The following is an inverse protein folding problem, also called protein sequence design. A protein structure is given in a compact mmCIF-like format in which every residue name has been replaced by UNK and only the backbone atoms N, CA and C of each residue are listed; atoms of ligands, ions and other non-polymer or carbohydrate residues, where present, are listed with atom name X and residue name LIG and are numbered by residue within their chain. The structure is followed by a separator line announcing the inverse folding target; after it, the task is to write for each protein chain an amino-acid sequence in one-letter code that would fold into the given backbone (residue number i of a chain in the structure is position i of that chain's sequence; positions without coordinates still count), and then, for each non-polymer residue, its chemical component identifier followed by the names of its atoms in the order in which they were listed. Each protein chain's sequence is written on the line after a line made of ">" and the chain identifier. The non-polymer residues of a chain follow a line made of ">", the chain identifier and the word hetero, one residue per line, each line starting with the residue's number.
data_IF_596634430718
#
_entry.id   IF_596634430718
#
_cell.length_a   1.000
_cell.length_b   1.000
_cell.length_c   1.000
_cell.angle_alpha   90.00
_cell.angle_beta   90.00
_cell.angle_gamma   90.00
#
_symmetry.space_group_name_H-M   'P 1'
#
loop_
_entity.id
_entity.type
_entity.pdbx_description
1 polymer ?
#
# COMPACT_ATOMS: atom_id res chain seq x y z
N UNK A 1 9.65 -8.34 -38.34
CA UNK A 1 8.92 -7.72 -37.50
C UNK A 1 8.71 -8.98 -36.26
N UNK A 2 9.87 -8.73 -35.21
CA UNK A 2 9.75 -9.82 -34.16
C UNK A 2 8.42 -9.50 -33.15
N UNK A 3 7.84 -10.66 -32.68
CA UNK A 3 6.67 -10.60 -31.72
C UNK A 3 7.63 -10.10 -30.44
N UNK A 4 6.19 -9.48 -29.77
CA UNK A 4 6.59 -8.80 -28.36
C UNK A 4 6.28 -9.59 -27.28
N UNK A 5 7.52 -10.50 -27.01
CA UNK A 5 7.75 -11.47 -25.94
C UNK A 5 9.43 -11.34 -25.78
N UNK A 6 9.78 -10.79 -25.95
CA UNK A 6 10.97 -10.68 -24.82
C UNK A 6 10.63 -10.53 -23.35
N UNK A 7 11.20 -11.43 -22.86
CA UNK A 7 11.14 -11.36 -21.24
C UNK A 7 11.70 -10.67 -20.47
N UNK A 8 11.34 -9.68 -19.73
CA UNK A 8 11.39 -9.10 -18.64
C UNK A 8 12.92 -9.25 -17.67
N UNK A 9 14.14 -9.27 -17.61
CA UNK A 9 14.96 -9.55 -17.10
C UNK A 9 14.88 -10.05 -15.49
N UNK A 10 13.87 -11.75 -15.69
CA UNK A 10 13.35 -12.28 -14.55
C UNK A 10 13.91 -11.79 -12.83
N UNK A 11 14.73 -10.88 -12.92
CA UNK A 11 15.07 -10.48 -10.76
C UNK A 11 15.53 -9.10 -11.25
N UNK A 12 14.40 -8.54 -11.23
CA UNK A 12 14.77 -7.14 -10.31
C UNK A 12 13.97 -7.11 -9.65
N UNK A 13 13.90 -7.34 -8.03
CA UNK A 13 12.59 -7.28 -7.22
C UNK A 13 12.55 -5.74 -7.28
N UNK A 14 13.22 -4.91 -7.60
CA UNK A 14 12.67 -3.66 -7.58
C UNK A 14 11.94 -2.69 -8.89
N UNK A 15 11.78 -3.64 -10.03
CA UNK A 15 10.68 -3.95 -11.05
C UNK A 15 9.28 -3.82 -10.89
N UNK A 16 8.70 -2.79 -11.39
CA UNK A 16 7.36 -2.97 -11.36
C UNK A 16 6.53 -4.12 -12.57
N UNK A 17 6.30 -4.91 -11.89
CA UNK A 17 5.68 -6.40 -12.96
C UNK A 17 5.00 -5.73 -13.96
N UNK A 18 4.31 -6.39 -14.95
CA UNK A 18 3.62 -6.12 -15.73
C UNK A 18 2.10 -6.48 -14.61
N UNK A 19 1.01 -5.94 -15.25
CA UNK A 19 -0.27 -6.26 -14.82
C UNK A 19 -0.30 -7.41 -15.68
N UNK A 20 -1.34 -8.50 -14.53
CA UNK A 20 -1.87 -9.71 -14.98
C UNK A 20 -2.77 -9.60 -16.11
N UNK A 21 -2.94 -10.39 -16.60
CA UNK A 21 -3.62 -9.98 -17.98
C UNK A 21 -5.31 -10.51 -18.11
N UNK A 22 -5.55 -11.13 -16.49
CA UNK A 22 -7.17 -11.33 -16.46
C UNK A 22 -7.37 -9.73 -15.33
N UNK A 23 -6.48 -9.45 -14.60
CA UNK A 23 -6.68 -8.09 -13.93
C UNK A 23 -6.83 -7.54 -15.07
N UNK A 24 -6.09 -7.34 -16.03
CA UNK A 24 -6.29 -6.24 -17.13
C UNK A 24 -7.70 -6.03 -17.37
N UNK A 25 -8.25 -7.15 -17.80
CA UNK A 25 -9.66 -7.18 -18.79
C UNK A 25 -10.59 -6.94 -17.83
N UNK A 26 -10.64 -7.46 -16.63
CA UNK A 26 -11.36 -6.87 -15.47
C UNK A 26 -11.88 -5.83 -14.99
N UNK A 27 -10.62 -4.85 -15.16
CA UNK A 27 -10.13 -3.57 -15.22
C UNK A 27 -11.05 -2.91 -15.96
N UNK A 28 -11.03 -3.11 -17.15
CA UNK A 28 -11.65 -2.59 -18.07
C UNK A 28 -13.27 -2.71 -18.41
N UNK A 29 -13.90 -3.74 -17.90
CA UNK A 29 -15.05 -4.54 -17.77
C UNK A 29 -15.61 -3.49 -15.86
N UNK A 30 -14.71 -3.23 -15.43
CA UNK A 30 -15.76 -2.32 -14.47
C UNK A 30 -15.41 -0.86 -14.37
N UNK A 31 -14.69 -0.47 -15.44
CA UNK A 31 -15.06 0.86 -16.17
C UNK A 31 -16.29 1.21 -16.81
N UNK A 32 -16.17 -0.35 -17.42
CA UNK A 32 -17.58 0.50 -18.59
C UNK A 32 -18.68 -0.07 -17.75
N UNK A 33 -18.87 -0.73 -16.47
CA UNK A 33 -20.35 -0.80 -15.30
C UNK A 33 -20.58 -0.23 -14.27
N UNK A 34 -19.40 0.01 -13.64
CA UNK A 34 -18.75 0.29 -11.87
C UNK A 34 -18.41 0.96 -11.93
N UNK A 35 -18.37 2.78 -12.47
CA UNK A 35 -18.26 3.63 -11.95
C UNK A 35 -19.46 4.92 -11.15
N UNK A 36 -20.35 4.46 -11.16
CA UNK A 36 -21.38 5.23 -10.03
C UNK A 36 -20.71 5.68 -7.99
N UNK A 37 -20.86 6.82 -8.27
CA UNK A 37 -20.25 7.36 -6.87
C UNK A 37 -21.18 6.09 -5.82
N UNK A 38 -20.25 5.43 -4.98
CA UNK A 38 -20.52 4.43 -3.85
C UNK A 38 -21.26 5.59 -2.65
N UNK A 39 -21.33 6.32 -2.59
CA UNK A 39 -22.06 7.29 -1.87
C UNK A 39 -23.72 7.28 -1.76
N UNK A 40 -24.15 6.96 -2.84
CA UNK A 40 -24.93 6.87 -3.39
C UNK A 40 -25.98 6.35 -3.12
N UNK A 41 -27.40 6.38 -2.47
CA UNK A 41 -28.76 4.99 -2.44
C UNK A 41 -28.62 4.53 -4.02
N UNK A 42 -28.71 4.73 -4.81
CA UNK A 42 -28.55 4.44 -5.72
C UNK A 42 -28.83 3.03 -6.14
N UNK A 43 -29.30 2.18 -7.25
CA UNK A 43 -29.15 0.91 -7.47
C UNK A 43 -27.33 0.53 -7.80
N UNK A 44 -27.02 1.24 -8.69
CA UNK A 44 -25.40 1.08 -9.62
C UNK A 44 -24.58 1.63 -8.75
N UNK A 45 -24.89 2.28 -6.94
CA UNK A 45 -23.92 2.76 -6.19
C UNK A 45 -23.84 1.78 -5.25
N UNK A 46 -25.18 0.96 -5.24
CA UNK A 46 -24.51 0.21 -4.14
C UNK A 46 -24.15 -1.55 -5.06
N UNK A 47 -23.97 -1.72 -6.20
CA UNK A 47 -23.13 -2.02 -6.88
C UNK A 47 -21.68 -2.33 -7.20
N UNK A 48 -21.57 -0.80 -6.89
CA UNK A 48 -19.86 -0.47 -6.66
C UNK A 48 -19.41 -0.42 -5.01
N UNK A 49 -20.28 -0.61 -4.06
CA UNK A 49 -20.17 -0.55 -2.85
C UNK A 49 -19.62 -2.48 -2.64
N UNK A 50 -20.97 -3.17 -3.16
CA UNK A 50 -20.43 -4.52 -3.05
C UNK A 50 -19.04 -5.12 -3.51
N UNK A 51 -18.63 -4.69 -4.85
CA UNK A 51 -17.75 -4.72 -5.25
C UNK A 51 -16.29 -4.52 -4.63
N UNK A 52 -16.50 -3.04 -3.97
CA UNK A 52 -15.35 -2.72 -2.85
C UNK A 52 -15.32 -3.73 -1.95
N UNK A 53 -16.03 -4.05 -1.94
CA UNK A 53 -16.08 -4.97 -0.10
C UNK A 53 -15.67 -6.19 -0.39
N UNK A 54 -16.49 -6.74 -1.50
CA UNK A 54 -15.67 -8.58 -2.36
C UNK A 54 -14.36 -8.06 -1.90
N UNK A 55 -13.73 -7.09 -2.92
CA UNK A 55 -12.53 -6.86 -2.83
C UNK A 55 -11.22 -7.04 -1.98
N UNK A 56 -12.07 -5.64 -0.94
CA UNK A 56 -11.86 -5.25 0.62
C UNK A 56 -11.50 -6.96 1.40
N UNK A 57 -12.89 -7.35 1.09
CA UNK A 57 -12.81 -8.84 2.13
C UNK A 57 -11.25 -10.23 1.38
N UNK A 58 -11.32 -10.15 -0.29
CA UNK A 58 -10.47 -11.34 -0.69
C UNK A 58 -9.08 -10.90 -0.35
N UNK A 59 -9.04 -9.56 -0.35
CA UNK A 59 -7.29 -9.25 0.41
C UNK A 59 -6.92 -8.94 1.78
N UNK A 60 -8.00 -9.01 2.57
CA UNK A 60 -7.68 -9.23 4.03
C UNK A 60 -8.12 -10.85 4.82
N UNK A 61 -8.20 -11.54 3.55
CA UNK A 61 -8.14 -13.19 3.51
C UNK A 61 -7.27 -13.31 3.36
N UNK A 62 -6.53 -13.51 2.39
CA UNK A 62 -5.11 -13.46 1.84
C UNK A 62 -4.22 -13.22 3.11
N UNK A 63 -4.31 -12.00 4.00
CA UNK A 63 -3.57 -11.13 4.87
C UNK A 63 -3.61 -11.46 5.99
N UNK A 64 -4.70 -12.73 6.06
CA UNK A 64 -5.44 -13.02 7.33
C UNK A 64 -5.62 -11.69 8.32
N UNK A 65 -5.95 -10.82 8.16
CA UNK A 65 -6.63 -9.91 9.21
C UNK A 65 -8.15 -9.45 8.90
N UNK A 66 -9.09 -9.09 9.92
CA UNK A 66 -10.57 -8.41 9.54
C UNK A 66 -10.13 -7.23 8.56
N UNK A 67 -11.24 -6.96 7.63
CA UNK A 67 -11.39 -6.47 6.60
C UNK A 67 -11.40 -4.89 7.63
N UNK A 68 -12.21 -4.35 8.55
CA UNK A 68 -11.75 -3.21 9.05
C UNK A 68 -10.49 -2.99 9.52
N UNK A 69 -9.55 -3.66 9.47
CA UNK A 69 -7.73 -3.36 9.52
C UNK A 69 -7.60 -2.75 8.46
N UNK A 70 -7.91 -2.85 7.30
CA UNK A 70 -7.90 -2.55 5.88
C UNK A 70 -8.00 -1.80 5.14
N UNK A 71 -7.18 -0.60 4.79
CA UNK A 71 -7.57 0.52 4.57
C UNK A 71 -6.96 1.13 2.95
N UNK A 72 -7.51 1.44 1.66
CA UNK A 72 -7.20 1.28 0.43
C UNK A 72 -6.76 2.74 0.30
N UNK A 73 -5.13 3.36 -0.05
CA UNK A 73 -4.86 4.76 -0.12
C UNK A 73 -4.03 4.81 -1.50
N UNK A 74 -4.50 5.86 -2.11
CA UNK A 74 -4.30 5.98 -3.86
C UNK A 74 -2.59 6.30 -4.04
N UNK A 75 -2.04 6.01 -2.88
CA UNK A 75 -0.67 6.62 -3.61
C UNK A 75 0.35 6.06 -2.31
N UNK A 76 1.27 5.11 -2.72
CA UNK A 76 2.54 4.56 -1.22
C UNK A 76 2.61 5.59 -0.29
N UNK A 77 3.20 6.83 -0.54
CA UNK A 77 3.94 7.75 0.38
C UNK A 77 2.97 8.08 1.01
N UNK A 78 1.39 8.35 1.25
CA UNK A 78 0.40 8.53 1.39
C UNK A 78 0.43 7.47 2.69
N UNK A 79 0.25 6.03 2.11
CA UNK A 79 0.23 5.19 3.41
C UNK A 79 1.03 5.52 4.42
N UNK A 80 2.50 5.38 4.26
CA UNK A 80 3.21 5.96 5.21
C UNK A 80 2.71 7.23 5.81
N UNK A 81 2.79 7.93 5.35
CA UNK A 81 2.37 9.45 6.35
C UNK A 81 1.10 9.19 7.19
N UNK A 82 0.20 8.52 6.72
CA UNK A 82 -1.46 8.34 7.35
C UNK A 82 -0.89 7.04 8.68
N UNK A 83 -0.14 5.95 8.84
CA UNK A 83 -0.13 4.79 9.22
C UNK A 83 0.94 5.64 10.67
N UNK A 84 2.21 6.19 10.18
CA UNK A 84 3.41 7.28 10.63
C UNK A 84 2.96 8.27 11.65
N UNK A 85 2.15 9.37 11.27
CA UNK A 85 1.98 10.51 11.46
C UNK A 85 1.18 10.86 12.58
N UNK A 86 0.50 9.94 12.51
CA UNK A 86 -0.40 9.85 13.96
C UNK A 86 0.26 8.97 15.33
N UNK A 87 0.98 8.12 14.92
CA UNK A 87 2.24 7.12 16.23
C UNK A 87 2.99 8.53 16.60
N UNK A 88 3.95 9.26 15.56
CA UNK A 88 4.45 9.63 16.01
C UNK A 88 4.30 11.50 16.30
N UNK A 89 2.62 11.70 16.71
CA UNK A 89 2.77 12.98 17.29
C UNK A 89 3.05 13.00 18.31
N UNK A 90 2.95 12.14 19.43
CA UNK A 90 3.71 11.84 20.26
C UNK A 90 5.06 12.04 20.98
N UNK A 91 5.28 13.25 21.29
CA UNK A 91 7.13 12.76 21.76
C UNK A 91 7.38 11.88 22.62
N UNK A 92 6.92 11.29 23.42
CA UNK A 92 7.43 10.42 24.48
C UNK A 92 7.79 9.03 24.09
N UNK A 93 7.11 8.78 22.92
CA UNK A 93 7.37 7.31 21.91
C UNK A 93 8.99 7.28 21.27
N UNK A 94 9.34 6.60 21.58
CA UNK A 94 11.10 6.17 21.40
C UNK A 94 10.10 5.64 20.14
N UNK A 95 10.98 5.94 18.55
CA UNK A 95 10.76 5.45 17.41
C UNK A 95 12.28 5.13 17.15
N UNK A 96 11.83 3.12 16.94
CA UNK A 96 12.79 2.63 16.95
C UNK A 96 12.68 2.01 15.42
N UNK A 97 13.77 1.94 14.09
CA UNK A 97 14.20 1.75 13.16
C UNK A 97 15.02 1.02 12.53
N UNK A 98 15.02 0.46 11.35
CA UNK A 98 16.11 -0.69 10.88
C UNK A 98 17.08 0.94 10.06
N UNK A 99 18.51 0.15 10.09
CA UNK A 99 19.45 0.96 9.09
C UNK A 99 19.30 0.75 7.59
N UNK A 100 18.31 -0.99 7.77
CA UNK A 100 17.89 -0.84 6.05
C UNK A 100 16.68 -0.89 5.90
N UNK A 101 15.57 -0.14 6.46
CA UNK A 101 14.89 0.58 6.05
C UNK A 101 14.50 1.58 5.15
N UNK A 102 13.02 1.62 4.50
CA UNK A 102 13.41 2.54 3.18
C UNK A 102 13.53 4.10 3.84
N UNK A 103 14.00 4.88 2.85
CA UNK A 103 14.68 6.10 3.02
C UNK A 103 13.24 6.90 3.76
N UNK A 104 11.77 6.88 3.42
CA UNK A 104 10.76 7.43 4.25
C UNK A 104 10.79 7.34 5.60
N UNK A 105 11.13 6.16 6.05
CA UNK A 105 11.18 5.73 7.18
C UNK A 105 12.06 6.69 8.11
N UNK A 106 13.36 6.57 7.27
CA UNK A 106 14.37 7.22 7.82
C UNK A 106 14.49 8.81 7.67
N UNK A 107 13.73 9.85 6.62
CA UNK A 107 12.79 10.70 6.98
C UNK A 107 11.60 11.29 8.10
N UNK A 108 11.01 10.31 8.20
CA UNK A 108 10.14 10.23 9.38
C UNK A 108 10.97 10.45 11.05
N UNK A 109 12.13 9.43 10.90
CA UNK A 109 13.03 9.36 12.21
C UNK A 109 13.30 11.01 12.45
N UNK A 110 14.24 11.39 11.30
CA UNK A 110 14.52 12.79 11.86
C UNK A 110 13.29 14.16 11.81
N UNK A 111 12.09 13.92 11.30
CA UNK A 111 11.58 14.67 11.72
C UNK A 111 11.18 14.71 12.98
N UNK A 112 10.56 13.30 13.89
CA UNK A 112 10.57 12.88 15.12
C UNK A 112 11.43 13.96 15.80
N UNK A 113 12.87 13.23 15.83
CA UNK A 113 13.81 13.99 16.49
C UNK A 113 14.05 15.07 16.34
N UNK A 114 13.70 15.70 15.28
CA UNK A 114 13.72 17.15 15.17
C UNK A 114 12.58 17.83 15.66
N UNK A 115 11.58 17.40 16.10
CA UNK A 115 10.46 17.86 17.36
C UNK A 115 10.83 17.21 18.60
N UNK A 116 11.84 16.89 18.97
CA UNK A 116 12.81 16.29 20.39
C UNK A 116 12.23 14.97 20.63
N UNK A 117 11.82 14.00 19.72
CA UNK A 117 11.90 13.21 20.13
C UNK A 117 12.84 11.81 20.11
N UNK A 118 12.52 10.45 21.03
CA UNK A 118 14.03 9.74 21.32
C UNK A 118 13.69 8.77 19.88
N UNK A 119 14.75 8.75 18.90
CA UNK A 119 15.05 7.79 18.30
C UNK A 119 16.02 6.61 18.20
N UNK A 120 16.00 5.63 17.85
CA UNK A 120 16.85 4.08 17.92
C UNK A 120 17.08 3.77 16.42
N UNK A 121 17.91 4.07 15.76
CA UNK A 121 18.55 3.10 14.81
C UNK A 121 19.50 1.63 14.93
N UNK A 122 18.62 0.86 14.57
CA UNK A 122 19.01 -0.95 14.79
C UNK A 122 19.86 -1.01 14.26
N UNK A 123 21.33 -1.31 14.16
CA UNK A 123 22.01 -1.75 12.96
C UNK A 123 21.39 -3.58 12.59
N UNK A 124 21.62 -3.81 11.23
CA UNK A 124 22.04 -5.21 10.93
C UNK A 124 23.33 -5.71 10.85
N UNK A 125 22.94 -7.12 10.82
CA UNK A 125 24.26 -8.13 10.33
C UNK A 125 24.67 -8.93 9.43
N UNK A 126 25.24 -9.19 8.94
CA UNK A 126 25.75 -9.36 7.73
C UNK A 126 25.04 -11.17 7.33
N UNK A 127 24.08 -11.72 8.14
CA UNK A 127 23.89 -13.21 7.86
C UNK A 127 22.70 -13.20 7.26
N UNK A 128 21.69 -11.86 6.88
CA UNK A 128 20.69 -11.54 6.01
C UNK A 128 19.00 -12.38 6.84
#
# INVERSE_FOLDING_TARGET
>A
MLPITDIAPEDDFQSELPLEPMARQHLLELFDSAWFDPAKIHRNSAQLRNLINEAKESISSHLGIASSELEVVGELGFGFQSALSGLLTQRKSKFIYSAIDRQVIHAFARQHQERGGEILEQSVDSNG
#
